data_IF_303179768513
#
_entry.id   IF_303179768513
#
_cell.length_a   1.000
_cell.length_b   1.000
_cell.length_c   1.000
_cell.angle_alpha   90.00
_cell.angle_beta   90.00
_cell.angle_gamma   90.00
#
_symmetry.space_group_name_H-M   'P 1'
#
loop_
_entity.id
_entity.type
_entity.pdbx_description
1 polymer ?
#
# COMPACT_ATOMS: atom_id res chain seq x y z
N UNK A 1 -13.78 4.37 -18.68
CA UNK A 1 -12.95 3.85 -17.20
C UNK A 1 -13.13 4.73 -16.31
N UNK A 2 -13.75 4.37 -15.18
CA UNK A 2 -14.05 5.47 -14.07
C UNK A 2 -13.39 4.59 -13.18
N UNK A 3 -13.12 5.45 -12.12
CA UNK A 3 -12.15 5.31 -10.47
C UNK A 3 -12.58 4.15 -9.76
N UNK A 4 -14.18 3.67 -9.75
CA UNK A 4 -14.72 2.92 -9.14
C UNK A 4 -14.82 1.64 -9.64
N UNK A 5 -14.32 1.73 -10.67
CA UNK A 5 -14.02 -0.16 -11.59
C UNK A 5 -12.61 -0.46 -10.92
N UNK A 6 -11.38 0.59 -10.99
CA UNK A 6 -10.11 0.14 -10.23
C UNK A 6 -10.46 -0.26 -8.83
N UNK A 7 -11.01 0.17 -8.03
CA UNK A 7 -11.41 0.01 -6.74
C UNK A 7 -12.17 -1.54 -6.60
N UNK A 8 -12.67 -1.68 -7.70
CA UNK A 8 -13.46 -3.02 -7.38
C UNK A 8 -12.73 -3.68 -7.69
N UNK A 9 -11.89 -3.81 -8.76
CA UNK A 9 -10.85 -4.48 -9.40
C UNK A 9 -9.56 -4.77 -8.43
N UNK A 10 -9.26 -4.19 -7.61
CA UNK A 10 -8.32 -4.04 -6.49
C UNK A 10 -8.89 -4.75 -5.36
N UNK A 11 -10.23 -4.58 -4.80
CA UNK A 11 -10.74 -5.45 -3.74
C UNK A 11 -11.10 -7.17 -4.20
N UNK A 12 -11.56 -7.41 -5.39
CA UNK A 12 -11.21 -8.99 -6.01
C UNK A 12 -9.58 -9.14 -6.06
N UNK A 13 -8.92 -8.72 -6.25
CA UNK A 13 -7.49 -9.14 -6.42
C UNK A 13 -7.18 -9.15 -5.17
N UNK A 14 -6.87 -8.25 -4.20
CA UNK A 14 -6.63 -8.36 -2.49
C UNK A 14 -7.28 -9.60 -2.10
N UNK A 15 -9.04 -9.94 -2.26
CA UNK A 15 -9.80 -9.98 -1.46
C UNK A 15 -9.44 -12.40 -1.96
N UNK A 16 -8.86 -12.37 -3.12
CA UNK A 16 -8.96 -13.59 -4.12
C UNK A 16 -10.29 -14.08 -4.44
N UNK A 17 -11.37 -13.37 -4.53
CA UNK A 17 -12.34 -13.56 -4.85
C UNK A 17 -13.76 -12.70 -4.40
N UNK A 18 -14.73 -12.58 -6.34
CA UNK A 18 -15.75 -11.91 -5.63
C UNK A 18 -16.60 -11.41 -4.70
N UNK A 19 -17.08 -13.01 -3.94
CA UNK A 19 -18.00 -13.21 -3.41
C UNK A 19 -17.46 -12.26 -1.28
N UNK A 20 -16.18 -12.32 -1.33
CA UNK A 20 -15.53 -11.36 -0.25
C UNK A 20 -15.32 -10.44 -0.99
N UNK A 21 -14.83 -9.71 -1.64
CA UNK A 21 -14.90 -8.16 -2.51
C UNK A 21 -16.24 -7.29 -2.28
N UNK A 22 -17.33 -8.41 -2.62
CA UNK A 22 -18.84 -7.55 -2.31
C UNK A 22 -18.92 -7.53 -0.93
N UNK A 23 -18.99 -8.52 0.04
CA UNK A 23 -18.89 -8.28 1.09
C UNK A 23 -18.48 -6.89 1.80
N UNK A 24 -16.90 -7.11 1.81
CA UNK A 24 -15.98 -5.89 2.05
C UNK A 24 -16.37 -4.54 1.85
N UNK A 25 -16.74 -4.21 0.24
CA UNK A 25 -17.86 -3.53 -0.26
C UNK A 25 -18.48 -3.31 -0.11
N UNK A 26 -19.71 -3.86 0.83
CA UNK A 26 -20.99 -3.13 0.86
C UNK A 26 -21.69 -3.43 -0.89
N UNK A 27 -21.74 -3.85 -1.33
CA UNK A 27 -22.31 -4.18 -3.01
C UNK A 27 -22.38 -5.38 -3.26
N UNK A 28 -23.71 -6.13 -4.10
CA UNK A 28 -23.69 -7.21 -4.71
C UNK A 28 -22.81 -7.39 -5.62
N UNK A 29 -22.64 -9.15 -5.21
CA UNK A 29 -21.32 -10.21 -5.79
C UNK A 29 -21.65 -9.48 -7.30
N UNK A 30 -23.17 -9.89 -8.15
CA UNK A 30 -23.74 -9.40 -9.85
C UNK A 30 -22.96 -8.32 -10.15
N UNK A 31 -22.96 -7.37 -9.09
CA UNK A 31 -22.76 -5.72 -9.09
C UNK A 31 -20.86 -5.58 -9.78
N UNK A 32 -20.19 -6.16 -8.57
CA UNK A 32 -18.77 -6.30 -8.69
C UNK A 32 -18.62 -6.56 -10.40
N UNK A 33 -19.02 -7.89 -10.64
CA UNK A 33 -19.13 -8.96 -11.47
C UNK A 33 -18.74 -8.09 -13.04
N UNK A 34 -20.21 -7.48 -13.24
CA UNK A 34 -20.38 -6.54 -14.26
C UNK A 34 -19.78 -5.52 -14.07
N UNK A 35 -19.17 -5.00 -13.02
CA UNK A 35 -18.39 -3.79 -13.77
C UNK A 35 -17.04 -4.01 -13.69
N UNK A 36 -16.28 -5.05 -13.41
CA UNK A 36 -15.31 -5.97 -13.83
C UNK A 36 -15.43 -6.27 -15.09
N UNK A 37 -15.93 -6.92 -15.72
CA UNK A 37 -16.67 -7.48 -16.73
C UNK A 37 -16.26 -6.41 -17.73
N UNK A 38 -16.90 -4.56 -17.40
CA UNK A 38 -16.90 -3.34 -18.44
C UNK A 38 -15.60 -3.35 -18.24
N UNK A 39 -14.88 -3.11 -17.24
CA UNK A 39 -13.43 -2.87 -17.26
C UNK A 39 -12.27 -3.81 -18.36
N UNK A 40 -12.73 -4.99 -17.71
CA UNK A 40 -11.94 -6.09 -19.38
C UNK A 40 -12.05 -5.94 -20.37
N UNK A 41 -13.44 -5.31 -20.74
CA UNK A 41 -13.84 -4.48 -22.06
C UNK A 41 -13.55 -3.39 -22.71
N UNK A 42 -13.37 -2.51 -21.88
CA UNK A 42 -12.94 -1.44 -21.97
C UNK A 42 -11.18 -1.37 -22.14
N UNK A 43 -10.57 -2.55 -21.23
CA UNK A 43 -9.19 -2.59 -21.25
C UNK A 43 -8.52 -3.68 -22.59
N UNK A 44 -9.63 -4.42 -23.16
CA UNK A 44 -9.05 -5.28 -24.26
C UNK A 44 -8.37 -6.32 -23.57
N UNK A 45 -8.97 -6.70 -22.32
CA UNK A 45 -7.88 -8.15 -21.67
C UNK A 45 -8.73 -8.31 -20.47
N UNK A 46 -8.86 -9.83 -20.59
CA UNK A 46 -8.71 -10.68 -19.35
C UNK A 46 -7.88 -10.06 -18.20
N UNK A 47 -8.40 -9.72 -17.06
CA UNK A 47 -7.78 -9.18 -15.64
C UNK A 47 -8.06 -10.64 -14.46
N UNK A 48 -8.75 -11.42 -14.42
CA UNK A 48 -8.70 -12.59 -13.57
C UNK A 48 -8.92 -14.21 -14.80
N UNK A 49 -7.76 -14.84 -13.85
CA UNK A 49 -8.37 -16.55 -14.42
C UNK A 49 -9.34 -16.68 -12.94
N UNK A 50 -10.43 -17.81 -13.65
CA UNK A 50 -11.90 -17.98 -12.87
C UNK A 50 -11.59 -19.15 -12.42
N UNK A 51 -11.09 -19.98 -13.51
CA UNK A 51 -10.95 -21.67 -14.03
C UNK A 51 -10.08 -22.61 -12.65
N UNK A 52 -9.75 -21.66 -12.19
CA UNK A 52 -9.24 -22.17 -10.72
C UNK A 52 -10.40 -22.56 -9.38
N UNK A 53 -10.09 -22.98 -8.19
CA UNK A 53 -10.73 -22.56 -7.17
C UNK A 53 -10.77 -21.34 -6.17
N UNK A 54 -10.00 -20.88 -6.64
CA UNK A 54 -9.47 -19.16 -6.14
C UNK A 54 -9.30 -18.35 -7.06
N UNK A 55 -10.08 -17.22 -7.57
CA UNK A 55 -9.40 -16.06 -8.64
C UNK A 55 -8.23 -15.77 -8.49
N UNK A 56 -7.62 -15.82 -9.46
CA UNK A 56 -6.04 -15.32 -9.50
C UNK A 56 -6.07 -14.23 -10.82
N UNK A 57 -5.09 -13.51 -10.52
CA UNK A 57 -4.80 -12.53 -12.00
C UNK A 57 -4.24 -13.04 -12.80
N UNK A 58 -4.80 -12.78 -14.02
CA UNK A 58 -3.95 -13.02 -15.28
C UNK A 58 -2.53 -12.13 -15.45
N UNK A 59 -1.76 -12.28 -16.30
CA UNK A 59 -0.48 -10.96 -16.46
C UNK A 59 -0.96 -9.88 -16.66
N UNK A 60 -2.29 -9.30 -17.52
CA UNK A 60 -3.16 -8.30 -17.94
C UNK A 60 -3.29 -7.58 -16.14
N UNK A 61 -3.58 -8.61 -15.51
CA UNK A 61 -4.30 -8.16 -14.38
C UNK A 61 -3.42 -7.76 -13.49
N UNK A 62 -2.12 -8.30 -13.33
CA UNK A 62 -0.79 -8.02 -12.25
C UNK A 62 -0.27 -6.45 -13.05
N UNK A 63 -0.13 -6.32 -14.36
CA UNK A 63 0.00 -5.08 -15.19
C UNK A 63 -1.15 -3.75 -14.65
N UNK A 64 -2.50 -4.12 -14.54
CA UNK A 64 -3.30 -3.03 -14.14
C UNK A 64 -3.21 -2.93 -12.70
N UNK A 65 -2.61 -3.94 -11.62
CA UNK A 65 -2.64 -3.64 -10.25
C UNK A 65 -2.17 -3.10 -9.82
N UNK A 66 -0.45 -3.15 -10.52
CA UNK A 66 0.35 -1.85 -10.74
C UNK A 66 -0.56 -0.63 -10.72
N UNK A 67 -0.61 -0.32 -11.65
CA UNK A 67 -0.91 1.09 -12.28
C UNK A 67 -2.53 1.85 -11.88
N UNK A 68 -3.41 0.32 -11.07
CA UNK A 68 -4.67 1.07 -10.69
C UNK A 68 -4.55 1.80 -9.30
N UNK A 69 -3.77 0.69 -8.68
CA UNK A 69 -3.11 1.64 -7.55
C UNK A 69 -2.45 2.74 -7.54
N UNK A 70 -1.22 3.30 -8.43
CA UNK A 70 -0.62 4.55 -8.42
C UNK A 70 -1.98 5.61 -8.93
N UNK A 71 -3.07 5.34 -10.10
CA UNK A 71 -4.42 5.97 -10.33
C UNK A 71 -5.15 6.28 -9.02
N UNK A 72 -4.91 5.60 -8.16
CA UNK A 72 -5.90 5.86 -6.99
C UNK A 72 -5.16 6.62 -5.63
N UNK A 73 -4.20 6.72 -5.94
CA UNK A 73 -2.64 7.19 -5.28
C UNK A 73 -2.99 8.69 -5.81
N UNK A 74 -2.40 8.58 -6.99
CA UNK A 74 -2.68 10.35 -7.58
C UNK A 74 -4.40 10.63 -7.15
N UNK A 75 -5.39 10.34 -7.34
CA UNK A 75 -6.53 10.73 -6.59
C UNK A 75 -6.52 11.20 -5.68
N UNK A 76 -5.65 10.60 -4.26
CA UNK A 76 -5.65 11.09 -3.15
C UNK A 76 -5.02 12.16 -2.94
N UNK A 77 -3.56 12.01 -3.65
CA UNK A 77 -2.75 13.08 -3.69
C UNK A 77 -3.82 14.33 -3.80
N UNK A 78 -4.13 14.02 -4.80
CA UNK A 78 -5.47 14.99 -5.27
C UNK A 78 -6.04 15.99 -4.67
N UNK A 79 -6.98 14.79 -3.93
CA UNK A 79 -8.15 15.39 -2.80
C UNK A 79 -7.43 16.28 -1.75
N UNK A 80 -6.00 15.02 -0.80
CA UNK A 80 -4.96 15.78 -0.39
C UNK A 80 -4.83 17.60 -0.39
N UNK A 81 -4.16 17.51 -1.65
CA UNK A 81 -3.79 19.23 -1.97
C UNK A 81 -4.60 19.92 -1.97
N UNK A 82 -6.23 19.67 -2.54
CA UNK A 82 -7.62 20.65 -2.16
C UNK A 82 -7.85 21.05 -0.71
N UNK A 83 -8.06 19.35 -0.15
CA UNK A 83 -7.97 19.71 1.59
C UNK A 83 -7.00 20.46 2.05
N UNK A 84 -5.43 20.28 1.91
CA UNK A 84 -4.78 21.45 2.62
C UNK A 84 -4.51 23.19 2.08
N UNK A 85 -5.51 23.35 1.03
CA UNK A 85 -5.73 24.45 0.75
C UNK A 85 -6.48 25.11 1.41
N UNK A 86 -7.74 24.15 2.13
CA UNK A 86 -9.00 24.33 2.94
C UNK A 86 -8.35 24.34 4.25
N UNK A 87 -6.89 24.39 4.57
CA UNK A 87 -7.01 24.35 5.74
C UNK A 87 -7.17 22.81 6.74
N UNK A 88 -7.77 21.49 5.83
CA UNK A 88 -8.01 20.24 6.53
C UNK A 88 -7.17 19.42 6.15
N UNK A 89 -6.49 19.23 7.46
CA UNK A 89 -5.42 17.98 6.91
C UNK A 89 -5.90 16.58 7.39
N UNK A 90 -6.45 16.07 6.22
CA UNK A 90 -7.30 14.92 6.41
C UNK A 90 -6.80 14.44 5.80
N UNK A 91 -6.96 12.56 5.85
CA UNK A 91 -6.96 11.47 5.07
C UNK A 91 -6.32 10.34 5.85
N UNK A 92 -5.58 9.25 5.44
CA UNK A 92 -4.74 8.22 5.34
C UNK A 92 -2.93 8.56 5.08
N UNK A 93 -2.53 7.98 6.37
CA UNK A 93 -1.28 8.03 6.31
C UNK A 93 -0.69 6.50 6.63
N UNK A 94 -0.26 5.57 5.47
CA UNK A 94 0.29 4.33 5.81
C UNK A 94 1.78 4.13 5.56
N UNK A 95 2.11 3.80 6.35
CA UNK A 95 3.87 3.53 7.11
C UNK A 95 4.22 2.45 7.16
N UNK A 96 5.29 2.00 7.03
CA UNK A 96 6.06 0.59 6.51
C UNK A 96 6.65 1.12 7.56
N UNK A 97 7.36 -0.49 8.35
CA UNK A 97 8.32 -0.52 9.06
C UNK A 97 9.19 -2.13 8.94
N UNK A 98 10.45 -1.96 9.40
CA UNK A 98 11.22 -3.60 10.13
C UNK A 98 10.47 -3.86 10.56
N UNK A 99 10.63 -5.14 11.18
CA UNK A 99 9.81 -5.58 12.17
C UNK A 99 11.30 -5.35 13.28
N UNK A 100 10.42 -5.59 14.64
CA UNK A 100 11.37 -5.11 15.34
C UNK A 100 12.21 -3.40 15.46
N UNK A 101 11.63 -2.48 14.45
CA UNK A 101 11.90 -1.32 14.11
C UNK A 101 12.08 -0.40 16.05
N UNK A 102 13.17 0.13 16.62
CA UNK A 102 12.95 0.90 17.37
C UNK A 102 13.56 1.87 17.77
N UNK A 103 13.46 2.48 16.24
CA UNK A 103 13.73 4.06 16.44
C UNK A 103 13.11 4.69 16.71
N UNK A 104 13.57 5.40 18.35
CA UNK A 104 12.12 6.13 18.99
C UNK A 104 12.13 7.28 18.31
N UNK A 105 13.09 8.52 18.08
CA UNK A 105 12.49 9.47 16.78
C UNK A 105 11.68 9.43 15.78
N UNK A 106 11.66 8.40 15.37
CA UNK A 106 10.38 8.25 14.54
C UNK A 106 9.24 7.78 14.90
N UNK A 107 8.81 7.19 16.07
CA UNK A 107 7.61 6.88 16.49
C UNK A 107 7.17 8.10 17.41
N UNK A 108 8.23 9.27 18.18
CA UNK A 108 7.97 10.17 18.49
C UNK A 108 7.28 11.07 17.31
N UNK A 109 8.23 11.40 16.03
CA UNK A 109 7.85 12.12 15.17
C UNK A 109 5.70 11.96 14.73
N UNK A 110 5.80 10.20 14.88
CA UNK A 110 4.55 9.79 14.30
C UNK A 110 3.57 10.35 15.33
N UNK A 111 3.89 9.84 16.45
CA UNK A 111 2.55 10.77 17.97
C UNK A 111 2.55 12.32 17.98
N UNK A 112 3.44 13.03 17.33
CA UNK A 112 3.14 14.41 16.64
C UNK A 112 2.62 14.56 15.66
N UNK A 113 2.73 14.53 15.03
CA UNK A 113 1.88 14.41 13.54
C UNK A 113 0.61 13.73 13.43
N UNK A 114 0.37 12.70 14.57
CA UNK A 114 -0.95 12.50 14.99
C UNK A 114 -1.66 13.18 15.88
N UNK A 115 -1.33 13.81 16.91
CA UNK A 115 -1.81 14.92 17.61
C UNK A 115 -2.05 16.40 16.94
N UNK A 116 -1.28 16.78 15.91
CA UNK A 116 -1.26 17.78 15.35
C UNK A 116 -2.23 17.55 13.93
N UNK A 117 -2.48 16.61 13.69
CA UNK A 117 -3.43 16.33 12.67
C UNK A 117 -4.62 14.89 12.89
N UNK A 118 -5.39 15.34 13.65
CA UNK A 118 -6.67 14.30 14.20
C UNK A 118 -7.12 13.48 12.95
N UNK A 119 -7.29 14.40 11.87
CA UNK A 119 -8.11 14.20 10.81
C UNK A 119 -7.38 13.01 10.10
N UNK A 120 -5.92 12.96 10.05
CA UNK A 120 -5.65 11.61 9.41
C UNK A 120 -5.21 10.59 9.96
N UNK A 121 -6.16 9.50 9.17
CA UNK A 121 -5.90 7.73 9.71
C UNK A 121 -4.51 7.62 9.55
N UNK A 122 -3.75 7.56 10.29
CA UNK A 122 -2.29 6.67 10.22
C UNK A 122 -2.35 5.24 10.88
N UNK A 123 -1.89 4.30 9.70
CA UNK A 123 -2.12 2.80 9.86
C UNK A 123 -0.52 2.25 9.79
N UNK A 124 -0.18 1.71 10.92
CA UNK A 124 1.31 0.89 10.74
C UNK A 124 1.22 -0.21 10.23
N UNK A 125 2.13 -0.57 9.70
CA UNK A 125 2.60 -1.93 8.81
C UNK A 125 3.88 -2.56 9.06
N UNK A 126 4.30 -4.23 9.37
CA UNK A 126 5.49 -4.45 9.20
C UNK A 126 5.39 -4.94 8.05
N UNK A 127 6.75 -5.28 7.77
CA UNK A 127 7.64 -6.30 7.11
C UNK A 127 8.91 -6.43 6.59
N UNK A 128 9.39 -6.94 6.08
CA UNK A 128 11.07 -7.10 5.42
C UNK A 128 11.44 -6.01 4.79
N UNK A 129 11.95 -5.31 4.69
CA UNK A 129 13.12 -4.17 3.61
C UNK A 129 12.75 -4.40 2.36
N UNK A 130 12.84 -5.23 2.03
CA UNK A 130 12.54 -5.59 -0.05
C UNK A 130 10.77 -5.62 0.00
N UNK A 131 10.50 -6.36 0.78
CA UNK A 131 8.70 -6.13 0.57
C UNK A 131 8.12 -4.94 0.72
N UNK A 132 8.76 -4.04 1.92
CA UNK A 132 8.59 -2.69 2.27
C UNK A 132 8.42 -1.59 0.84
N UNK A 133 9.62 -1.58 0.75
CA UNK A 133 10.19 -1.18 -0.70
C UNK A 133 9.34 -1.14 -2.10
N UNK A 134 9.33 -2.85 -2.16
CA UNK A 134 8.10 -2.78 -3.12
C UNK A 134 6.60 -2.98 -2.74
N UNK A 135 6.31 -2.28 -1.36
CA UNK A 135 4.79 -1.79 -1.27
C UNK A 135 4.92 -0.17 -1.34
N UNK A 136 5.91 0.33 -1.33
CA UNK A 136 6.12 1.85 -2.11
C UNK A 136 5.94 1.95 -3.14
N UNK A 137 6.71 1.36 -3.82
CA UNK A 137 6.61 1.18 -5.30
C UNK A 137 4.93 0.77 -5.97
N UNK A 138 4.26 -0.17 -5.23
CA UNK A 138 3.16 -0.71 -5.92
C UNK A 138 2.04 0.87 -5.27
N UNK A 139 2.67 2.04 -4.59
CA UNK A 139 1.73 2.71 -3.94
C UNK A 139 0.33 1.84 -2.50
N UNK A 140 0.52 0.65 -2.10
CA UNK A 140 -0.06 -0.01 -0.87
C UNK A 140 0.47 0.61 0.22
N UNK A 141 1.48 1.63 0.38
CA UNK A 141 2.24 2.25 1.57
C UNK A 141 3.06 3.61 1.12
N UNK A 142 2.91 4.73 1.80
CA UNK A 142 3.07 5.63 1.46
C UNK A 142 4.34 6.10 1.72
N UNK A 143 5.05 5.72 2.43
CA UNK A 143 6.18 6.09 3.25
C UNK A 143 7.02 4.04 3.80
N UNK A 144 8.20 3.91 4.20
CA UNK A 144 8.76 3.17 4.89
C UNK A 144 10.00 3.25 5.14
N UNK A 145 10.01 2.75 6.87
CA UNK A 145 11.32 2.83 7.34
C UNK A 145 11.90 1.50 7.29
N UNK A 146 12.99 1.56 6.07
CA UNK A 146 13.73 -0.27 5.90
C UNK A 146 15.26 0.08 6.72
N UNK A 147 15.85 -1.29 6.79
CA UNK A 147 17.24 -1.35 6.30
C UNK A 147 18.08 -1.06 5.77
N UNK A 148 18.79 -0.17 4.99
CA UNK A 148 19.62 -0.48 4.19
C UNK A 148 21.43 -0.60 4.15
N UNK A 149 21.55 -1.62 3.76
CA UNK A 149 22.85 -2.12 4.61
C UNK A 149 24.04 -0.64 3.72
N UNK A 150 24.17 -0.66 2.37
CA UNK A 150 24.94 0.04 1.43
C UNK A 150 24.38 1.04 0.81
N UNK A 151 23.24 1.24 0.13
CA UNK A 151 22.30 1.49 -0.82
C UNK A 151 20.79 1.83 -0.70
N UNK A 152 20.42 3.06 -0.84
CA UNK A 152 18.98 3.19 -0.76
C UNK A 152 18.26 2.39 -2.47
N UNK A 153 17.16 2.32 -2.52
CA UNK A 153 16.90 1.86 -3.45
C UNK A 153 16.67 2.74 -4.81
N UNK A 154 17.58 2.94 -5.61
CA UNK A 154 17.34 4.17 -7.11
C UNK A 154 16.61 4.50 -7.16
N UNK A 155 15.41 3.51 -7.25
CA UNK A 155 14.04 3.96 -8.21
C UNK A 155 13.05 4.78 -7.18
N UNK A 156 13.49 5.33 -5.87
CA UNK A 156 12.48 5.52 -4.50
C UNK A 156 13.28 6.63 -3.95
N UNK A 157 12.94 7.55 -3.21
CA UNK A 157 13.49 9.34 -2.94
C UNK A 157 13.18 8.37 -1.57
N UNK A 158 14.76 8.68 -0.54
CA UNK A 158 15.15 7.74 0.42
C UNK A 158 15.92 9.06 1.15
N UNK A 159 15.93 8.80 2.76
CA UNK A 159 16.43 9.88 3.42
C UNK A 159 17.26 8.90 4.27
N UNK A 160 18.33 9.07 4.95
CA UNK A 160 18.74 8.35 6.30
C UNK A 160 18.27 8.97 7.34
N UNK A 161 17.25 7.90 8.34
CA UNK A 161 16.39 8.37 9.46
C UNK A 161 17.35 8.62 10.70
N UNK A 162 18.45 7.13 10.82
CA UNK A 162 19.27 6.68 11.75
C UNK A 162 20.40 5.70 10.99
N UNK A 163 21.78 5.93 11.51
CA UNK A 163 22.94 5.05 11.16
C UNK A 163 23.01 4.62 12.34
N UNK A 164 22.60 2.55 12.80
CA UNK A 164 23.09 1.92 13.71
C UNK A 164 24.02 0.53 13.47
N UNK A 165 24.92 1.13 13.85
CA UNK A 165 26.58 -0.31 14.19
C UNK A 165 25.27 -1.62 13.84
N UNK A 166 25.88 -2.46 13.28
CA UNK A 166 25.90 -4.19 13.46
C UNK A 166 26.52 -4.37 14.28
N UNK A 167 26.00 -5.49 15.35
CA UNK A 167 26.82 -5.69 16.46
C UNK A 167 26.68 -7.26 16.71
N UNK A 168 27.70 -8.37 17.13
CA UNK A 168 27.35 -9.31 17.51
C UNK A 168 26.94 -9.98 18.86
N UNK A 169 25.29 -10.24 18.74
CA UNK A 169 25.13 -10.45 20.05
C UNK A 169 25.90 -12.29 20.49
N UNK A 170 26.26 -12.36 21.30
CA UNK A 170 27.28 -13.00 22.13
C UNK A 170 26.87 -13.47 23.22
N UNK A 171 26.49 -14.62 23.81
CA UNK A 171 26.47 -15.51 25.47
C UNK A 171 27.98 -14.48 25.74
N UNK A 172 27.55 -14.30 27.52
CA UNK A 172 28.87 -13.44 28.13
C UNK A 172 29.66 -14.39 28.63
N UNK A 173 30.00 -15.54 28.49
CA UNK A 173 31.01 -16.25 28.09
C UNK A 173 31.38 -16.81 26.96
N UNK A 174 31.37 -15.98 25.90
CA UNK A 174 32.32 -16.23 24.80
C UNK A 174 33.58 -15.94 24.52
N UNK A 175 34.40 -16.68 23.85
CA UNK A 175 35.89 -16.43 23.92
C UNK A 175 36.25 -14.87 23.15
#
# INVERSE_FOLDING_TARGET
MELRHLRYFLAVADEGGFTRAAARLHVSQPGISAQIARLERELGAVLFDRSARAVRLTEAGELVRRHARQVLAAERGLRAAVDELNALVRGSLVVGMIMACTVEPFFAALAAFHRAHPGVALRLVEDDSDRLAARVREGTIDLALIGAAHRAPEDLAAREVVNEPLAVAVPPEHP
#
